data_IF_855969749967
#
_entry.id   IF_855969749967
#
_cell.length_a   1.000
_cell.length_b   1.000
_cell.length_c   1.000
_cell.angle_alpha   90.00
_cell.angle_beta   90.00
_cell.angle_gamma   90.00
#
_symmetry.space_group_name_H-M   'P 1'
#
loop_
_entity.id
_entity.type
_entity.pdbx_description
1 polymer ?
#
# COMPACT_ATOMS: atom_id res chain seq x y z
N UNK A 1 -40.49 20.60 -5.28
CA UNK A 1 -39.69 20.99 -6.67
C UNK A 1 -38.06 20.43 -5.90
N UNK A 2 -37.58 18.97 -6.11
CA UNK A 2 -36.19 19.83 -5.38
C UNK A 2 -35.49 19.83 -6.39
N UNK A 3 -34.38 20.90 -5.85
CA UNK A 3 -33.43 21.67 -6.95
C UNK A 3 -32.39 20.44 -7.00
N UNK A 4 -32.34 19.66 -8.05
CA UNK A 4 -30.71 19.07 -8.91
C UNK A 4 -29.57 19.72 -8.23
N UNK A 5 -28.68 19.40 -7.59
CA UNK A 5 -27.00 20.09 -7.37
C UNK A 5 -26.88 20.31 -8.75
N UNK A 6 -26.12 21.77 -9.12
CA UNK A 6 -25.32 22.29 -10.34
C UNK A 6 -24.20 21.03 -10.13
N UNK A 7 -23.55 20.53 -11.23
CA UNK A 7 -22.43 20.02 -11.77
C UNK A 7 -21.01 20.50 -11.29
N UNK A 8 -20.68 22.23 -11.01
CA UNK A 8 -20.05 22.63 -9.99
C UNK A 8 -19.60 22.05 -8.72
N UNK A 9 -20.79 22.29 -8.05
CA UNK A 9 -20.23 22.45 -6.73
C UNK A 9 -20.06 20.62 -5.95
N UNK A 10 -20.58 19.62 -6.93
CA UNK A 10 -20.13 18.60 -6.38
C UNK A 10 -18.48 17.92 -6.67
N UNK A 11 -17.73 18.84 -7.43
CA UNK A 11 -16.63 18.61 -7.97
C UNK A 11 -15.61 18.71 -6.69
N UNK A 12 -15.92 20.46 -6.26
CA UNK A 12 -14.97 20.80 -4.93
C UNK A 12 -15.40 20.38 -3.74
N UNK A 13 -16.73 19.45 -3.66
CA UNK A 13 -16.90 19.01 -2.20
C UNK A 13 -15.85 17.50 -2.17
N UNK A 14 -16.04 16.59 -3.14
CA UNK A 14 -15.46 15.46 -3.63
C UNK A 14 -13.54 15.77 -3.71
N UNK A 15 -13.60 16.95 -3.85
CA UNK A 15 -11.90 17.14 -4.01
C UNK A 15 -11.50 17.75 -2.28
N UNK A 16 -12.71 18.20 -1.72
CA UNK A 16 -12.03 18.50 -0.16
C UNK A 16 -12.25 17.06 0.53
N UNK A 17 -12.72 16.36 0.27
CA UNK A 17 -13.60 14.73 0.85
C UNK A 17 -11.93 14.02 0.36
N UNK A 18 -11.61 14.07 -0.84
CA UNK A 18 -10.30 13.28 -1.18
C UNK A 18 -8.99 13.62 -0.26
N UNK A 19 -9.01 15.29 -0.07
CA UNK A 19 -7.65 15.28 0.83
C UNK A 19 -8.12 14.98 1.95
N UNK A 20 -9.10 15.36 2.46
CA UNK A 20 -9.40 14.50 3.78
C UNK A 20 -8.95 13.46 4.02
N UNK A 21 -9.23 12.55 3.35
CA UNK A 21 -8.93 10.96 3.44
C UNK A 21 -8.15 10.72 3.31
N UNK A 22 -6.97 11.32 1.91
CA UNK A 22 -5.65 11.35 1.90
C UNK A 22 -4.52 11.57 2.82
N UNK A 23 -4.92 12.70 3.69
CA UNK A 23 -4.44 13.14 5.08
C UNK A 23 -4.87 11.69 5.84
N UNK A 24 -5.82 11.75 5.95
CA UNK A 24 -6.16 10.52 7.21
C UNK A 24 -5.07 9.15 7.17
N UNK A 25 -5.00 8.53 5.53
CA UNK A 25 -4.07 7.37 5.42
C UNK A 25 -3.23 7.50 5.65
N UNK A 26 -2.35 8.89 5.12
CA UNK A 26 -1.39 9.55 5.46
C UNK A 26 -0.47 9.27 7.28
N UNK A 27 -1.39 9.96 7.97
CA UNK A 27 -1.44 9.97 9.35
C UNK A 27 -1.34 8.36 9.69
N UNK A 28 -2.13 7.37 9.48
CA UNK A 28 -2.32 6.13 9.79
C UNK A 28 -0.82 5.15 9.70
N UNK A 29 -0.53 5.49 8.03
CA UNK A 29 0.78 4.66 7.59
C UNK A 29 2.06 5.11 8.19
N UNK A 30 2.28 6.20 8.80
CA UNK A 30 2.71 6.99 9.66
C UNK A 30 3.55 6.24 10.61
N UNK A 31 2.22 6.09 11.64
CA UNK A 31 2.07 5.40 12.54
C UNK A 31 2.53 3.68 12.87
N UNK A 32 2.57 3.20 11.63
CA UNK A 32 2.58 1.54 11.62
C UNK A 32 4.29 1.16 12.24
N UNK A 33 3.75 0.51 13.06
CA UNK A 33 5.40 -0.54 13.60
C UNK A 33 5.46 -1.34 12.26
N UNK A 34 6.22 -1.04 11.34
CA UNK A 34 6.76 -1.77 10.49
C UNK A 34 7.59 -3.13 10.69
N UNK A 35 8.11 -2.90 11.89
CA UNK A 35 8.43 -4.27 12.61
C UNK A 35 7.93 -5.69 12.89
N UNK A 36 6.46 -4.89 13.29
CA UNK A 36 5.76 -5.73 13.48
C UNK A 36 4.72 -6.41 12.82
N UNK A 37 4.58 -5.50 11.88
CA UNK A 37 3.72 -5.75 10.21
C UNK A 37 4.96 -6.62 9.31
N UNK A 38 5.82 -6.69 9.45
CA UNK A 38 6.59 -7.74 9.13
C UNK A 38 6.43 -8.99 9.52
N UNK A 39 6.26 -9.42 10.61
CA UNK A 39 6.18 -10.44 11.28
C UNK A 39 5.07 -10.93 11.18
N UNK A 40 4.05 -10.40 11.00
CA UNK A 40 2.66 -10.45 10.74
C UNK A 40 2.45 -11.29 9.68
N UNK A 41 3.06 -10.57 8.39
CA UNK A 41 2.88 -10.65 6.96
C UNK A 41 3.94 -11.94 6.37
N UNK A 42 5.32 -11.93 7.08
CA UNK A 42 5.85 -13.18 6.74
C UNK A 42 6.27 -13.96 8.06
N UNK A 43 5.88 -13.76 8.75
CA UNK A 43 6.28 -14.89 10.23
C UNK A 43 7.14 -14.70 11.29
N UNK A 44 6.89 -14.80 12.37
CA UNK A 44 7.46 -14.41 13.72
C UNK A 44 8.98 -14.15 13.48
N UNK A 45 9.72 -15.37 12.98
CA UNK A 45 11.33 -15.04 12.78
C UNK A 45 11.44 -14.06 11.80
N UNK A 46 10.58 -13.15 10.94
CA UNK A 46 11.07 -12.82 10.09
C UNK A 46 12.02 -11.42 10.11
N UNK A 47 12.75 -11.07 9.33
CA UNK A 47 13.62 -9.46 9.84
C UNK A 47 13.95 -8.78 8.56
N UNK A 48 14.05 -7.41 8.00
CA UNK A 48 14.17 -7.03 7.12
C UNK A 48 15.76 -7.25 6.91
N UNK A 49 15.44 -7.43 5.12
CA UNK A 49 17.06 -8.52 4.93
C UNK A 49 16.99 -6.75 3.43
N UNK A 50 18.46 -6.44 3.86
CA UNK A 50 19.38 -5.18 2.77
C UNK A 50 18.75 -4.06 2.89
N UNK A 51 18.05 -3.46 1.82
CA UNK A 51 17.66 -2.40 1.36
C UNK A 51 15.91 -2.08 1.87
N UNK A 52 15.62 -3.35 2.18
CA UNK A 52 13.92 -3.16 2.88
C UNK A 52 13.32 -2.64 3.55
N UNK A 53 14.01 -2.28 4.88
CA UNK A 53 14.12 -1.63 5.57
C UNK A 53 13.89 0.10 5.37
N UNK A 54 15.24 0.56 4.91
CA UNK A 54 14.96 2.19 4.47
C UNK A 54 13.96 2.11 3.19
N UNK A 55 13.95 1.67 2.31
CA UNK A 55 12.74 1.79 1.15
C UNK A 55 11.47 2.36 1.97
N UNK A 56 10.98 0.70 2.89
CA UNK A 56 9.72 0.78 3.11
C UNK A 56 10.01 1.60 4.14
N UNK A 57 10.04 2.84 4.63
CA UNK A 57 10.86 4.05 5.54
C UNK A 57 10.15 5.12 4.58
N UNK A 58 10.80 4.95 3.32
CA UNK A 58 10.65 6.09 2.32
C UNK A 58 8.85 6.18 2.34
N UNK A 59 8.95 4.63 1.34
CA UNK A 59 7.16 4.67 1.11
C UNK A 59 6.20 5.09 2.10
N UNK A 60 6.74 4.87 3.09
CA UNK A 60 5.50 5.07 4.55
C UNK A 60 5.36 6.88 4.63
N UNK A 61 6.32 7.19 4.79
CA UNK A 61 7.11 8.89 5.02
C UNK A 61 6.73 9.76 3.65
N UNK A 62 6.28 8.94 2.42
CA UNK A 62 5.25 9.52 1.05
C UNK A 62 6.83 9.84 0.50
N UNK A 63 8.06 9.66 0.53
CA UNK A 63 8.87 9.91 -0.24
C UNK A 63 9.07 9.47 -1.46
N UNK A 64 8.49 10.46 -2.17
CA UNK A 64 8.81 9.47 -3.57
C UNK A 64 9.14 10.99 -4.86
N UNK A 65 9.95 10.12 -5.55
CA UNK A 65 9.80 8.14 -6.22
C UNK A 65 10.87 7.87 -5.28
N UNK A 66 10.43 6.18 -5.27
CA UNK A 66 11.12 5.63 -5.12
C UNK A 66 12.11 4.56 -5.73
N UNK A 67 12.91 4.40 -5.70
CA UNK A 67 13.91 3.06 -6.63
C UNK A 67 14.84 2.27 -5.68
N UNK A 68 14.41 1.04 -5.57
CA UNK A 68 14.63 -0.02 -4.60
C UNK A 68 15.37 -1.08 -5.41
N UNK A 69 16.68 -1.39 -5.45
CA UNK A 69 17.10 -2.18 -6.36
C UNK A 69 17.32 -3.50 -4.97
N UNK A 70 16.78 -4.62 -5.10
CA UNK A 70 16.58 -6.02 -4.84
C UNK A 70 16.43 -7.54 -5.18
N UNK A 71 17.80 -7.89 -5.35
CA UNK A 71 17.68 -9.50 -6.06
C UNK A 71 16.30 -10.54 -6.27
N UNK A 72 16.58 -11.07 -7.03
CA UNK A 72 15.27 -12.51 -6.85
C UNK A 72 15.68 -13.46 -5.83
N UNK A 73 14.17 -13.45 -5.02
CA UNK A 73 14.37 -13.99 -3.68
C UNK A 73 14.90 -13.15 -2.40
N UNK A 74 14.98 -11.87 -2.66
CA UNK A 74 15.35 -11.03 -1.67
C UNK A 74 13.83 -10.34 -0.95
N UNK A 75 13.11 -10.44 -1.11
CA UNK A 75 11.44 -9.96 -0.47
C UNK A 75 11.37 -8.88 -0.85
N UNK A 76 11.20 -8.65 -1.75
CA UNK A 76 10.59 -7.45 -2.73
C UNK A 76 9.70 -6.38 -2.83
N UNK A 77 8.72 -7.42 -2.48
CA UNK A 77 7.01 -7.64 -2.78
C UNK A 77 6.36 -7.18 -1.06
N UNK A 78 7.04 -7.69 -0.42
CA UNK A 78 6.97 -6.31 1.31
C UNK A 78 6.91 -5.12 1.13
N UNK A 79 7.95 -4.42 0.37
CA UNK A 79 7.64 -3.04 0.31
C UNK A 79 6.67 -2.71 -0.60
N UNK A 80 5.52 -3.39 -1.18
CA UNK A 80 4.45 -3.12 -1.55
C UNK A 80 3.40 -3.67 -1.02
N UNK A 81 3.14 -5.06 -0.31
CA UNK A 81 2.38 -5.56 0.62
C UNK A 81 1.64 -4.84 1.96
N UNK A 82 3.00 -4.63 2.80
CA UNK A 82 2.96 -4.17 3.87
C UNK A 82 2.19 -3.06 3.93
N UNK A 83 2.85 -1.38 3.05
CA UNK A 83 1.85 -0.47 2.47
C UNK A 83 0.11 -0.84 2.62
N UNK A 84 0.04 -1.69 1.51
CA UNK A 84 -1.50 -2.34 1.33
C UNK A 84 -2.14 -3.03 2.55
N UNK A 85 -1.25 -3.72 3.38
CA UNK A 85 -2.17 -4.02 4.82
C UNK A 85 -2.17 -2.76 5.33
N UNK A 86 -1.78 -2.15 5.84
CA UNK A 86 -1.95 -0.95 7.24
C UNK A 86 -2.46 0.36 6.50
N UNK A 87 -2.68 0.83 5.42
CA UNK A 87 -2.82 1.66 4.63
C UNK A 87 -4.25 1.64 4.46
N UNK A 88 -5.38 2.87 4.44
CA UNK A 88 -6.49 2.91 4.05
C UNK A 88 -6.70 3.03 2.34
N UNK A 89 -7.35 2.59 1.24
CA UNK A 89 -6.95 2.93 0.16
C UNK A 89 -6.51 1.53 -1.23
N UNK A 90 -5.99 2.23 -1.88
CA UNK A 90 -5.75 1.12 -3.00
C UNK A 90 -4.05 0.85 -3.32
N UNK A 91 -3.65 -0.16 -3.05
CA UNK A 91 -2.43 -0.33 -4.05
C UNK A 91 -2.44 -1.23 -5.10
N UNK A 92 -2.27 0.06 -6.28
CA UNK A 92 -1.55 -0.32 -7.60
C UNK A 92 -0.56 -1.48 -7.98
N UNK A 93 -0.35 -2.46 -8.20
CA UNK A 93 0.80 -3.39 -8.73
C UNK A 93 1.11 -3.51 -10.11
N UNK A 94 1.74 -3.11 -10.94
CA UNK A 94 1.80 -3.50 -12.38
C UNK A 94 2.90 -4.31 -12.62
N UNK A 95 2.41 -5.55 -13.33
CA UNK A 95 3.19 -6.74 -13.50
C UNK A 95 3.14 -6.92 -14.80
N UNK A 96 4.42 -7.72 -15.35
CA UNK A 96 4.22 -8.35 -16.95
C UNK A 96 3.89 -9.86 -16.94
N UNK A 97 3.90 -10.74 -15.95
CA UNK A 97 3.80 -11.92 -15.92
C UNK A 97 2.61 -11.93 -15.29
N UNK A 98 1.49 -13.13 -16.03
CA UNK A 98 0.33 -13.80 -15.28
C UNK A 98 0.53 -14.33 -14.10
N UNK A 99 1.42 -15.53 -14.49
CA UNK A 99 2.04 -16.41 -13.05
C UNK A 99 2.23 -15.64 -11.91
N UNK A 100 3.09 -14.47 -12.07
CA UNK A 100 2.89 -13.55 -10.86
C UNK A 100 2.11 -12.91 -9.88
N UNK A 101 0.77 -12.39 -10.66
CA UNK A 101 -0.49 -12.57 -10.71
C UNK A 101 -1.10 -13.38 -9.31
N UNK A 102 -1.16 -14.65 -10.03
CA UNK A 102 -1.54 -15.54 -9.32
C UNK A 102 -0.48 -15.79 -7.52
N UNK A 103 0.97 -15.91 -8.03
CA UNK A 103 1.43 -15.74 -6.77
C UNK A 103 1.54 -14.37 -5.87
N UNK A 104 1.19 -13.49 -6.22
CA UNK A 104 0.70 -12.32 -5.62
C UNK A 104 -0.53 -12.17 -5.01
N UNK A 105 -1.61 -12.82 -5.42
CA UNK A 105 -3.15 -12.91 -5.13
C UNK A 105 -3.09 -13.98 -3.70
N UNK A 106 -2.30 -15.49 -4.32
CA UNK A 106 -2.36 -16.02 -2.87
C UNK A 106 -1.66 -15.79 -1.30
N UNK A 107 -0.45 -14.64 -1.65
CA UNK A 107 -0.17 -14.05 -0.40
C UNK A 107 -1.29 -12.83 -0.11
N UNK A 108 -2.04 -12.34 -0.75
CA UNK A 108 -2.41 -11.44 -0.53
C UNK A 108 -3.69 -11.66 0.25
N UNK A 109 -4.32 -13.33 -0.38
CA UNK A 109 -5.28 -13.77 0.72
C UNK A 109 -5.07 -14.15 2.28
N UNK A 110 -3.61 -15.21 1.98
CA UNK A 110 -2.77 -15.20 3.03
C UNK A 110 -2.92 -14.68 4.72
N UNK A 111 -2.24 -12.94 3.74
CA UNK A 111 -1.98 -11.76 4.72
C UNK A 111 -3.77 -11.14 4.92
N UNK A 112 -5.06 -11.57 4.60
CA UNK A 112 -5.76 -10.79 4.72
C UNK A 112 -6.23 -9.72 3.78
N UNK A 113 -5.23 -9.57 2.68
CA UNK A 113 -5.12 -8.31 1.87
C UNK A 113 -6.36 -9.07 0.70
N UNK A 114 -7.67 -8.08 0.61
CA UNK A 114 -8.57 -7.81 -0.81
C UNK A 114 -7.82 -7.73 -1.60
N UNK A 115 -7.45 -8.20 -2.65
CA UNK A 115 -6.84 -7.75 -4.18
C UNK A 115 -7.68 -8.72 -5.51
N UNK A 116 -7.54 -7.57 -6.29
CA UNK A 116 -8.62 -8.19 -7.93
C UNK A 116 -7.21 -8.01 -8.55
N UNK A 117 -7.63 -8.79 -9.82
CA UNK A 117 -6.83 -9.06 -11.15
C UNK A 117 -7.51 -7.51 -12.31
#
# INVERSE_FOLDING_TARGET
>A
MQTKPKKGTRTAANRKEAIKEEYQRWKIIRLVDIEQQLKALVGEKAEFQGVQRPALKAIIHYKSPVVAIIGTGGGKSVLFMLPALCSTGVTVVVMLLVSLQEDIKSRCNKAGISCVE
#
